data_IF_165991346112
#
_entry.id   IF_165991346112
#
_cell.length_a   1.000
_cell.length_b   1.000
_cell.length_c   1.000
_cell.angle_alpha   90.00
_cell.angle_beta   90.00
_cell.angle_gamma   90.00
#
_symmetry.space_group_name_H-M   'P 1'
#
loop_
_entity.id
_entity.type
_entity.pdbx_description
1 polymer ?
#
# COMPACT_ATOMS: atom_id res chain seq x y z
N UNK A 1 -7.95 13.57 -10.27
CA UNK A 1 -6.94 13.43 -10.20
C UNK A 1 -5.80 13.59 -9.90
N UNK A 2 -5.53 14.60 -10.30
CA UNK A 2 -4.29 14.83 -9.65
C UNK A 2 -3.88 14.68 -8.92
N UNK A 3 -4.20 14.80 -7.88
CA UNK A 3 -3.08 14.67 -6.42
C UNK A 3 -3.16 13.01 -6.03
N UNK A 4 -3.48 12.27 -7.34
CA UNK A 4 -3.97 10.51 -6.73
C UNK A 4 -2.58 10.36 -6.59
N UNK A 5 -2.04 10.24 -7.95
CA UNK A 5 -0.66 9.60 -7.57
C UNK A 5 0.62 10.23 -7.06
N UNK A 6 0.28 11.52 -6.84
CA UNK A 6 1.58 12.12 -5.89
C UNK A 6 1.66 11.32 -5.09
N UNK A 7 0.62 10.93 -4.39
CA UNK A 7 0.51 10.79 -2.75
C UNK A 7 1.70 9.70 -2.34
N UNK A 8 2.06 9.21 -3.64
CA UNK A 8 2.81 7.82 -3.13
C UNK A 8 3.89 7.89 -3.41
N UNK A 9 5.06 8.46 -3.41
CA UNK A 9 6.64 8.49 -3.81
C UNK A 9 7.01 7.91 -2.54
N UNK A 10 6.89 6.99 -1.94
CA UNK A 10 7.80 6.74 -1.13
C UNK A 10 8.87 6.50 -1.34
N UNK A 11 10.20 6.17 -0.78
CA UNK A 11 11.19 5.65 -1.46
C UNK A 11 11.18 4.29 -1.94
N UNK A 12 11.56 3.90 -3.14
CA UNK A 12 11.56 2.88 -3.51
C UNK A 12 10.13 2.65 -4.37
N UNK A 13 8.77 3.31 -3.83
CA UNK A 13 7.50 2.68 -3.80
C UNK A 13 7.14 3.39 -5.27
N UNK A 14 8.05 4.41 -5.77
CA UNK A 14 7.12 4.91 -6.84
C UNK A 14 7.21 3.98 -7.84
N UNK A 15 5.71 4.59 -8.48
CA UNK A 15 5.71 3.51 -10.13
C UNK A 15 5.46 2.00 -9.43
N UNK A 16 5.30 1.57 -7.76
CA UNK A 16 4.78 0.34 -8.00
C UNK A 16 3.50 0.47 -7.48
N UNK A 17 2.90 1.22 -6.43
CA UNK A 17 1.73 1.46 -5.32
C UNK A 17 1.13 2.91 -5.51
N UNK A 18 -0.09 2.95 -5.68
CA UNK A 18 -0.49 4.20 -6.00
C UNK A 18 -1.94 4.12 -4.97
N UNK A 19 -1.99 5.20 -4.01
CA UNK A 19 -3.74 5.23 -3.49
C UNK A 19 -4.70 6.37 -4.46
N UNK A 20 -6.03 5.67 -4.13
CA UNK A 20 -6.33 6.43 -4.94
C UNK A 20 -7.28 7.53 -4.11
N UNK A 21 -7.17 7.64 -2.81
CA UNK A 21 -7.71 9.09 -2.05
C UNK A 21 -6.16 8.57 -0.78
N UNK A 22 -6.55 10.16 -0.10
CA UNK A 22 -5.34 10.36 0.89
C UNK A 22 -5.76 9.41 2.49
N UNK A 23 -4.80 8.21 2.54
CA UNK A 23 -4.95 7.48 3.74
C UNK A 23 -3.70 8.36 4.61
N UNK A 24 -3.99 8.32 5.90
CA UNK A 24 -2.68 9.11 6.61
C UNK A 24 -2.05 7.84 6.84
N UNK A 25 -0.90 8.89 7.44
CA UNK A 25 1.02 8.24 6.93
C UNK A 25 1.23 7.19 8.00
N UNK A 26 0.26 6.73 9.03
CA UNK A 26 0.99 5.53 9.63
C UNK A 26 0.06 3.88 8.76
N UNK A 27 -1.16 4.37 8.37
CA UNK A 27 -1.98 3.38 7.36
C UNK A 27 -0.70 2.82 6.37
N UNK A 28 -0.41 3.90 5.73
CA UNK A 28 -0.03 4.31 4.73
C UNK A 28 1.48 3.62 4.92
N UNK A 29 2.09 4.26 5.92
CA UNK A 29 3.57 3.58 6.28
C UNK A 29 3.54 1.77 6.39
N UNK A 30 2.40 1.52 7.18
CA UNK A 30 2.30 0.45 7.99
C UNK A 30 2.00 -0.73 6.35
N UNK A 31 1.42 -0.43 5.72
CA UNK A 31 0.99 -1.09 4.45
C UNK A 31 2.50 -1.27 3.73
N UNK A 32 3.15 -0.10 3.12
CA UNK A 32 3.92 0.10 2.76
C UNK A 32 5.71 -0.92 3.44
N UNK A 33 5.56 -0.63 4.59
CA UNK A 33 6.58 -1.69 4.86
C UNK A 33 6.03 -3.23 4.83
N UNK A 34 5.20 -3.19 4.84
CA UNK A 34 4.65 -4.84 4.67
C UNK A 34 4.69 -5.31 3.78
N UNK A 35 4.67 -4.31 2.64
CA UNK A 35 4.78 -4.72 0.90
C UNK A 35 5.74 -4.74 0.71
N UNK A 36 7.17 -4.13 0.98
CA UNK A 36 8.32 -4.15 0.74
C UNK A 36 9.16 -5.60 1.06
N UNK A 37 8.39 -5.83 3.11
CA UNK A 37 8.90 -6.97 3.45
C UNK A 37 8.65 -8.17 2.84
N UNK A 38 7.61 -8.48 2.20
CA UNK A 38 7.03 -9.20 1.24
C UNK A 38 7.39 -9.38 -0.09
N UNK A 39 8.06 -8.46 -0.62
CA UNK A 39 8.71 -7.97 -1.66
C UNK A 39 9.92 -8.54 -1.48
N UNK A 40 10.54 -8.38 -0.73
CA UNK A 40 11.96 -8.66 -0.55
C UNK A 40 12.15 -10.06 -0.43
N UNK A 41 10.96 -11.10 0.34
CA UNK A 41 11.02 -12.12 0.65
C UNK A 41 10.64 -13.31 -0.37
N UNK A 42 10.33 -12.58 -1.83
CA UNK A 42 10.23 -13.71 -2.85
C UNK A 42 8.86 -13.53 -3.46
N UNK A 43 7.64 -12.69 -3.09
CA UNK A 43 6.61 -12.80 -3.67
C UNK A 43 6.38 -11.77 -4.73
N UNK A 44 5.89 -11.81 -5.13
CA UNK A 44 5.27 -11.44 -6.37
C UNK A 44 4.77 -9.83 -6.01
N UNK A 45 4.83 -8.66 -7.03
CA UNK A 45 4.26 -7.53 -6.86
C UNK A 45 2.78 -7.95 -6.29
N UNK A 46 2.30 -8.21 -6.97
CA UNK A 46 0.49 -8.22 -6.72
C UNK A 46 0.12 -9.41 -5.22
N UNK A 47 1.11 -10.38 -5.10
CA UNK A 47 0.66 -10.98 -3.72
C UNK A 47 1.00 -10.62 -3.02
N UNK A 48 2.36 -9.65 -2.85
CA UNK A 48 2.77 -8.81 -2.09
C UNK A 48 1.84 -7.50 -1.42
N UNK A 49 1.27 -7.19 -2.20
CA UNK A 49 0.37 -6.08 -1.90
C UNK A 49 -0.81 -6.33 -0.97
N UNK A 50 -1.28 -7.76 -1.92
CA UNK A 50 -2.62 -8.33 -1.33
C UNK A 50 -2.63 -8.68 -0.01
N UNK A 51 -1.35 -9.35 0.41
CA UNK A 51 -0.95 -9.67 1.92
C UNK A 51 -0.89 -8.70 2.60
N UNK A 52 0.08 -7.57 2.55
CA UNK A 52 0.15 -6.24 2.66
C UNK A 52 -1.30 -5.50 3.24
N UNK A 53 -2.24 -5.79 2.49
CA UNK A 53 -3.78 -5.19 2.89
C UNK A 53 -4.33 -6.08 4.19
N UNK A 54 -4.22 -7.59 3.84
CA UNK A 54 -4.69 -7.86 4.90
C UNK A 54 -4.25 -8.09 6.20
N UNK A 55 -2.88 -7.68 6.38
CA UNK A 55 -2.33 -7.10 7.47
C UNK A 55 -3.11 -5.68 8.15
N UNK A 56 -3.26 -5.20 7.24
CA UNK A 56 -3.83 -3.99 7.58
C UNK A 56 -5.79 -4.24 8.37
N UNK A 57 -5.81 -5.26 7.59
CA UNK A 57 -7.71 -5.29 7.60
C UNK A 57 -7.91 -6.90 9.23
N UNK A 58 -6.22 -6.78 9.73
CA UNK A 58 -6.31 -7.58 10.59
C UNK A 58 -6.38 -6.80 11.59
N UNK A 59 -5.75 -5.65 11.71
CA UNK A 59 -5.58 -4.59 12.59
C UNK A 59 -6.63 -3.84 12.68
N UNK A 60 -7.10 -3.79 14.37
CA UNK A 60 -8.72 -2.98 14.57
C UNK A 60 -8.32 -1.85 14.18
N UNK A 61 -7.48 -0.95 14.16
CA UNK A 61 -7.41 0.55 13.64
C UNK A 61 -6.95 0.67 12.26
N UNK A 62 -7.41 -0.53 11.56
CA UNK A 62 -6.92 0.13 9.69
C UNK A 62 -7.88 -1.46 9.38
N UNK A 63 -8.60 -1.82 10.11
CA UNK A 63 -10.15 -2.83 9.36
C UNK A 63 -10.53 -1.97 8.48
N UNK A 64 -10.92 -0.93 8.64
CA UNK A 64 -11.91 -0.10 7.94
C UNK A 64 -11.44 0.03 6.22
N UNK A 65 -12.28 -0.62 5.44
CA UNK A 65 -11.13 -0.63 4.16
C UNK A 65 -10.90 0.63 3.36
N UNK A 66 -11.35 2.24 3.92
CA UNK A 66 -10.80 3.45 3.93
C UNK A 66 -9.34 3.16 3.93
N UNK A 67 -8.79 2.15 4.88
CA UNK A 67 -7.20 2.35 5.22
C UNK A 67 -6.74 1.56 4.25
N UNK A 68 -7.05 0.46 3.30
CA UNK A 68 -6.58 -0.29 2.99
C UNK A 68 -6.69 -0.36 1.56
N UNK A 69 -8.39 -0.15 1.17
CA UNK A 69 -8.79 0.05 -0.98
C UNK A 69 -8.22 0.37 -1.55
N UNK A 70 -7.77 1.82 -1.08
CA UNK A 70 -7.71 2.93 -2.16
C UNK A 70 -5.98 2.14 -2.98
N UNK A 71 -5.54 1.30 -2.47
CA UNK A 71 -3.79 0.99 -2.73
C UNK A 71 -3.70 0.09 -4.14
N UNK A 72 -2.99 0.67 -5.22
CA UNK A 72 -3.64 -0.08 -6.44
C UNK A 72 -1.92 -0.76 -7.28
N UNK A 73 -1.84 -1.48 -7.55
CA UNK A 73 -0.84 -1.67 -8.11
C UNK A 73 0.08 -1.23 -9.62
N UNK A 74 0.45 -0.58 -9.54
CA UNK A 74 0.71 0.43 -10.97
C UNK A 74 2.23 -0.29 -11.50
N UNK A 75 2.13 -0.83 -12.93
CA UNK A 75 2.87 -1.70 -13.58
C UNK A 75 3.86 -0.71 -14.28
N UNK A 76 5.13 -0.11 -14.25
CA UNK A 76 5.51 0.72 -14.65
C UNK A 76 6.31 0.70 -15.61
#
# INVERSE_FOLDING_TARGET
MLGLTRSFTYAGAKNLVVSLWQVNDKATSDLMIAFYNLLLSGHSKAESLRKAKEKLMKNPETANPYFWAPFILVEG
#
